data_IF_057879818034
#
_entry.id   IF_057879818034
#
_cell.length_a   1.000
_cell.length_b   1.000
_cell.length_c   1.000
_cell.angle_alpha   90.00
_cell.angle_beta   90.00
_cell.angle_gamma   90.00
#
_symmetry.space_group_name_H-M   'P 1'
#
loop_
_entity.id
_entity.type
_entity.pdbx_description
1 polymer ?
#
# COMPACT_ATOMS: atom_id res chain seq x y z
N UNK A 1 18.73 -21.75 19.65
CA UNK A 1 19.37 -22.65 21.07
C UNK A 1 18.82 -21.40 22.23
N UNK A 2 18.44 -21.77 23.27
CA UNK A 2 18.01 -20.28 24.07
C UNK A 2 18.83 -20.44 25.46
N UNK A 3 19.33 -19.30 26.02
CA UNK A 3 20.15 -19.70 27.62
C UNK A 3 19.57 -17.97 28.27
N UNK A 4 20.24 -17.82 29.30
CA UNK A 4 20.32 -16.62 29.70
C UNK A 4 20.35 -15.36 28.76
N UNK A 5 21.08 -15.23 28.18
CA UNK A 5 21.58 -14.42 27.10
C UNK A 5 21.09 -14.09 25.67
N UNK A 6 19.74 -15.34 25.77
CA UNK A 6 19.09 -14.88 24.58
C UNK A 6 18.84 -16.21 23.53
N UNK A 7 18.12 -16.38 22.79
CA UNK A 7 18.07 -16.88 21.53
C UNK A 7 19.29 -16.84 20.37
N UNK A 8 19.86 -17.89 20.34
CA UNK A 8 20.88 -18.44 19.08
C UNK A 8 20.50 -18.83 17.93
N UNK A 9 20.76 -18.34 16.85
CA UNK A 9 21.14 -19.16 15.89
C UNK A 9 22.31 -20.68 15.55
N UNK A 10 21.91 -21.61 15.49
CA UNK A 10 22.74 -22.67 15.57
C UNK A 10 22.53 -23.49 14.11
N UNK A 11 24.25 -23.16 13.57
CA UNK A 11 24.36 -24.31 12.33
C UNK A 11 25.85 -25.11 12.49
N UNK A 12 25.55 -26.81 12.27
CA UNK A 12 26.82 -27.48 12.47
C UNK A 12 27.20 -27.70 14.03
N UNK A 13 26.07 -27.35 14.78
CA UNK A 13 26.67 -27.99 16.25
C UNK A 13 27.19 -26.81 17.09
N UNK A 14 27.48 -25.56 16.36
CA UNK A 14 27.71 -24.26 16.77
C UNK A 14 26.77 -22.99 16.97
N UNK A 15 27.06 -22.26 17.81
CA UNK A 15 26.42 -21.23 17.27
C UNK A 15 27.10 -20.13 16.07
N UNK A 16 26.61 -19.69 15.49
CA UNK A 16 26.84 -19.41 13.97
C UNK A 16 26.76 -17.63 13.80
N UNK A 17 27.64 -16.30 14.49
CA UNK A 17 27.31 -15.38 14.70
C UNK A 17 27.62 -14.56 13.38
N UNK A 18 27.87 -15.64 12.34
CA UNK A 18 27.80 -14.32 11.15
C UNK A 18 26.53 -14.41 10.32
N UNK A 19 25.64 -15.60 10.93
CA UNK A 19 24.36 -15.29 10.82
C UNK A 19 23.31 -14.12 10.63
N UNK A 20 22.85 -13.22 9.49
CA UNK A 20 22.10 -12.34 9.65
C UNK A 20 20.79 -12.66 8.30
N UNK A 21 19.47 -12.56 9.24
CA UNK A 21 18.55 -12.98 8.58
C UNK A 21 17.15 -13.69 9.32
N UNK A 22 16.24 -14.59 8.33
CA UNK A 22 15.17 -15.09 8.94
C UNK A 22 15.49 -16.65 8.95
N UNK A 23 15.36 -16.92 10.56
CA UNK A 23 15.20 -18.52 10.70
C UNK A 23 14.04 -19.07 11.64
N UNK A 24 13.57 -20.17 11.26
CA UNK A 24 12.43 -20.83 11.82
C UNK A 24 12.92 -21.65 13.24
N UNK A 25 11.62 -21.51 14.40
CA UNK A 25 11.79 -22.53 15.28
C UNK A 25 10.36 -23.25 15.53
N UNK A 26 10.12 -23.89 16.07
CA UNK A 26 8.39 -24.12 16.37
C UNK A 26 7.46 -23.25 16.81
N UNK A 27 8.01 -22.22 17.12
CA UNK A 27 7.35 -21.08 17.56
C UNK A 27 7.19 -19.96 16.11
N UNK A 28 7.51 -20.04 14.83
CA UNK A 28 7.61 -19.40 13.90
C UNK A 28 9.08 -18.89 13.41
N UNK A 29 8.90 -17.83 12.92
CA UNK A 29 9.98 -17.25 12.02
C UNK A 29 10.31 -16.18 13.05
N UNK A 30 12.04 -15.80 13.29
CA UNK A 30 12.70 -14.88 14.15
C UNK A 30 13.91 -14.84 12.94
N UNK A 31 13.97 -12.82 13.16
CA UNK A 31 14.66 -12.07 12.56
C UNK A 31 16.11 -12.32 13.64
N UNK A 32 17.06 -12.46 13.05
CA UNK A 32 18.36 -12.84 13.46
C UNK A 32 19.62 -11.73 13.50
N UNK A 33 20.00 -11.36 13.62
CA UNK A 33 21.18 -10.54 14.02
C UNK A 33 22.32 -10.76 14.83
N UNK A 34 23.71 -11.10 13.86
CA UNK A 34 25.09 -11.39 14.14
C UNK A 34 24.91 -13.04 15.38
N UNK A 35 23.97 -13.84 14.78
CA UNK A 35 23.75 -15.00 15.00
C UNK A 35 22.64 -14.84 16.46
N UNK A 36 22.37 -13.46 17.21
CA UNK A 36 20.93 -14.07 18.31
C UNK A 36 20.20 -13.43 17.78
N UNK A 37 18.62 -13.87 17.96
CA UNK A 37 17.23 -13.25 17.87
C UNK A 37 17.28 -12.09 18.45
N UNK A 38 17.32 -10.81 17.25
CA UNK A 38 16.75 -9.59 18.07
C UNK A 38 15.27 -9.32 18.12
N UNK A 39 14.65 -9.27 19.11
CA UNK A 39 13.42 -9.28 19.74
C UNK A 39 13.36 -7.81 19.84
N UNK A 40 13.70 -6.98 19.29
CA UNK A 40 13.83 -5.46 18.77
C UNK A 40 13.17 -5.23 17.99
N UNK A 41 13.49 -6.09 16.49
CA UNK A 41 13.13 -6.19 15.45
C UNK A 41 11.98 -5.50 14.95
N UNK A 42 11.94 -4.25 14.94
CA UNK A 42 10.45 -4.11 13.97
C UNK A 42 10.56 -3.41 12.46
N UNK A 43 9.62 -3.86 11.51
CA UNK A 43 9.67 -2.93 10.35
C UNK A 43 9.99 -3.98 8.88
N UNK A 44 10.51 -3.74 8.24
CA UNK A 44 10.89 -5.02 7.00
C UNK A 44 12.11 -5.19 6.72
N UNK A 45 11.72 -6.90 7.20
CA UNK A 45 13.15 -7.47 6.80
C UNK A 45 13.11 -8.10 5.73
N UNK A 46 14.66 -8.12 4.94
CA UNK A 46 14.97 -9.25 3.36
C UNK A 46 15.07 -10.13 3.91
N UNK A 47 15.03 -11.14 2.76
CA UNK A 47 15.32 -12.22 3.37
C UNK A 47 15.25 -13.18 1.95
N UNK A 48 15.90 -14.57 1.96
CA UNK A 48 15.98 -15.12 0.76
C UNK A 48 14.51 -15.72 0.08
N UNK A 49 13.54 -15.55 0.79
CA UNK A 49 12.24 -15.62 0.90
C UNK A 49 11.37 -14.70 0.42
N UNK A 50 12.19 -13.02 0.30
CA UNK A 50 11.45 -11.84 -0.37
C UNK A 50 11.08 -11.13 1.18
N UNK A 51 10.72 -10.53 1.41
CA UNK A 51 10.72 -8.74 2.63
C UNK A 51 9.42 -9.17 3.63
N UNK A 52 9.90 -9.20 4.10
CA UNK A 52 8.41 -9.76 5.80
C UNK A 52 8.53 -8.99 6.62
N UNK A 53 7.51 -8.45 7.05
CA UNK A 53 6.97 -7.29 8.37
C UNK A 53 7.72 -8.29 9.66
N UNK A 54 8.03 -7.75 10.71
CA UNK A 54 8.56 -8.33 11.55
C UNK A 54 8.00 -7.13 12.96
N UNK A 55 7.91 -7.82 14.03
CA UNK A 55 7.21 -7.57 14.93
C UNK A 55 8.15 -7.83 16.07
N UNK A 56 8.41 -7.11 17.46
CA UNK A 56 9.12 -8.11 18.49
C UNK A 56 10.03 -8.93 17.81
N UNK A 57 10.80 -8.78 16.80
CA UNK A 57 11.80 -10.39 16.74
C UNK A 57 11.05 -10.78 15.81
N UNK A 58 9.85 -10.96 15.69
CA UNK A 58 9.04 -12.31 14.50
C UNK A 58 8.86 -11.92 13.70
N UNK A 59 8.19 -12.64 12.45
CA UNK A 59 7.50 -12.50 11.48
C UNK A 59 6.42 -12.14 11.96
N UNK A 60 5.64 -11.43 11.83
CA UNK A 60 3.63 -11.05 11.55
C UNK A 60 3.25 -11.53 10.84
N UNK A 61 2.48 -12.83 10.42
CA UNK A 61 1.98 -13.28 9.42
C UNK A 61 0.57 -12.86 9.12
N UNK A 62 -0.18 -12.28 10.44
CA UNK A 62 -1.36 -11.54 10.38
C UNK A 62 -1.49 -10.32 9.96
N UNK A 63 -0.29 -9.23 10.04
CA UNK A 63 -0.38 -8.12 9.52
C UNK A 63 -0.52 -7.50 7.84
N UNK A 64 -1.26 -6.59 7.74
CA UNK A 64 -1.81 -6.25 6.52
C UNK A 64 -1.96 -4.62 6.40
N UNK A 65 -1.08 -3.94 6.02
CA UNK A 65 -1.13 -3.12 5.76
C UNK A 65 -0.14 -2.19 5.27
N UNK A 66 0.00 -0.99 5.16
CA UNK A 66 1.09 -0.22 4.47
C UNK A 66 2.56 -0.21 5.70
N UNK A 67 3.90 -0.45 5.35
CA UNK A 67 4.67 -0.25 5.57
C UNK A 67 5.83 0.38 5.46
N UNK A 68 6.47 1.44 6.38
CA UNK A 68 7.93 2.00 5.84
C UNK A 68 8.90 1.07 5.92
N UNK A 69 10.22 1.29 4.59
CA UNK A 69 11.47 1.28 4.84
C UNK A 69 12.21 2.40 4.39
N UNK A 70 13.90 1.66 4.32
CA UNK A 70 14.68 3.41 3.70
C UNK A 70 14.31 3.54 1.87
N UNK A 71 13.58 2.39 1.49
CA UNK A 71 13.05 2.35 -0.54
C UNK A 71 11.62 3.27 -0.48
N UNK A 72 10.98 3.13 0.67
CA UNK A 72 9.58 3.97 0.38
C UNK A 72 8.78 3.25 1.34
N UNK A 73 7.31 3.34 1.05
CA UNK A 73 6.13 2.44 1.67
C UNK A 73 5.30 1.67 1.07
N UNK A 74 5.92 0.11 1.85
CA UNK A 74 5.00 -0.70 0.60
C UNK A 74 3.57 -1.55 1.42
N UNK A 75 3.02 -2.10 0.39
CA UNK A 75 1.64 -2.82 1.10
C UNK A 75 2.25 -4.08 1.17
N UNK A 76 1.92 -4.52 2.49
CA UNK A 76 2.10 -6.25 2.91
C UNK A 76 0.83 -6.36 3.46
N UNK A 77 0.96 -7.99 2.52
CA UNK A 77 -0.26 -8.53 3.39
C UNK A 77 -0.08 -10.01 3.65
N UNK A 78 -0.26 -10.24 5.04
CA UNK A 78 -0.20 -11.35 5.50
C UNK A 78 1.28 -11.55 6.18
N UNK A 79 1.93 -10.57 6.25
CA UNK A 79 3.35 -10.42 7.00
C UNK A 79 4.46 -10.17 5.13
N UNK A 80 4.08 -10.61 4.51
CA UNK A 80 4.57 -10.23 3.42
C UNK A 80 4.74 -8.89 2.28
N UNK A 81 5.72 -8.36 1.68
CA UNK A 81 5.45 -7.12 0.67
C UNK A 81 4.73 -7.84 -0.57
N UNK A 82 3.36 -7.42 -1.02
CA UNK A 82 2.21 -7.81 -1.59
C UNK A 82 3.07 -6.80 -3.39
N UNK A 83 4.17 -7.28 -4.33
CA UNK A 83 4.54 -6.41 -5.14
C UNK A 83 4.09 -6.16 -6.83
N UNK A 84 2.84 -7.20 -6.35
CA UNK A 84 1.65 -7.40 -7.51
C UNK A 84 0.09 -6.33 -7.44
N UNK A 85 -0.05 -5.80 -6.00
CA UNK A 85 -0.94 -5.19 -5.17
C UNK A 85 -0.66 -3.69 -6.09
N UNK A 86 -1.58 -3.64 -7.09
CA UNK A 86 -2.34 -1.58 -7.15
C UNK A 86 -3.71 -1.48 -6.72
N UNK A 87 -3.45 -0.44 -6.14
CA UNK A 87 -5.04 0.26 -5.35
C UNK A 87 -4.74 1.21 -4.52
N UNK A 88 -5.46 1.39 -3.66
CA UNK A 88 -5.71 2.19 -2.49
C UNK A 88 -5.33 1.07 -1.04
N UNK A 89 -4.48 1.81 -0.65
CA UNK A 89 -4.06 1.02 0.79
C UNK A 89 -4.15 2.25 1.71
N UNK A 90 -4.87 1.99 3.22
CA UNK A 90 -4.78 3.08 3.90
C UNK A 90 -3.91 2.94 5.37
N UNK A 91 -2.97 3.98 5.90
CA UNK A 91 -2.47 3.79 6.75
C UNK A 91 -3.17 5.13 7.82
N UNK A 92 -2.77 5.59 9.04
CA UNK A 92 -2.45 6.61 9.88
C UNK A 92 -2.75 7.97 9.26
N UNK A 93 -2.08 7.73 8.63
CA UNK A 93 -2.21 9.47 7.51
C UNK A 93 -3.55 9.82 6.33
N UNK A 94 -3.85 8.37 5.88
CA UNK A 94 -5.03 8.68 5.13
C UNK A 94 -5.14 7.39 4.01
N UNK A 95 -5.65 7.12 2.73
CA UNK A 95 -5.48 6.53 1.36
C UNK A 95 -4.50 6.56 0.68
N UNK A 96 -3.60 5.78 -0.01
CA UNK A 96 -2.62 6.35 -0.59
C UNK A 96 -2.65 5.20 -2.00
N UNK A 97 -2.44 5.79 -3.31
CA UNK A 97 -2.59 5.11 -4.38
C UNK A 97 -0.80 4.55 -4.11
N UNK A 98 -1.15 3.02 -4.25
CA UNK A 98 -0.14 1.61 -4.46
C UNK A 98 0.02 1.54 -5.59
N UNK A 99 1.24 1.35 -6.57
CA UNK A 99 1.26 0.79 -7.77
C UNK A 99 2.45 -0.57 -7.41
N UNK A 100 2.38 -1.46 -7.89
CA UNK A 100 3.58 -2.65 -7.97
C UNK A 100 3.86 -2.16 -6.42
N UNK A 101 3.26 -2.52 -5.55
CA UNK A 101 3.41 -3.02 -3.78
C UNK A 101 3.91 -1.64 -3.48
N UNK A 102 3.97 -0.30 -3.79
CA UNK A 102 4.87 0.86 -3.73
C UNK A 102 3.93 1.90 -3.32
N UNK A 103 3.86 2.72 -2.71
CA UNK A 103 3.39 4.24 -2.66
C UNK A 103 3.89 4.61 -4.14
N UNK A 104 3.07 5.42 -4.75
CA UNK A 104 2.90 6.33 -5.78
C UNK A 104 2.87 7.28 -5.18
N UNK A 105 3.84 8.42 -4.92
CA UNK A 105 3.72 9.49 -4.24
C UNK A 105 3.59 10.92 -5.40
N UNK A 106 3.80 10.21 -7.03
CA UNK A 106 3.80 11.37 -8.49
C UNK A 106 2.09 10.48 -8.68
N UNK A 107 1.60 9.61 -8.49
CA UNK A 107 0.49 9.65 -8.95
C UNK A 107 -0.63 10.81 -8.90
N UNK A 108 -1.35 10.93 -9.78
CA UNK A 108 -2.63 11.71 -10.06
C UNK A 108 -3.92 11.76 -10.83
N UNK A 109 -5.21 11.27 -10.26
CA UNK A 109 -5.93 10.59 -11.07
C UNK A 109 -7.18 9.88 -10.23
N UNK A 110 -7.93 9.18 -11.04
CA UNK A 110 -8.73 8.32 -10.07
C UNK A 110 -8.25 6.88 -10.08
N UNK A 111 -8.29 6.52 -8.88
CA UNK A 111 -8.06 4.97 -8.72
C UNK A 111 -9.06 4.59 -7.44
N UNK A 112 -9.74 3.40 -7.78
CA UNK A 112 -10.24 2.14 -7.35
C UNK A 112 -10.29 1.59 -5.68
N UNK A 113 -11.20 1.33 -4.90
CA UNK A 113 -11.03 0.60 -3.82
C UNK A 113 -12.62 -0.02 -4.34
N UNK A 114 -12.45 -1.29 -3.16
CA UNK A 114 -14.24 -1.47 -2.53
C UNK A 114 -15.06 -0.63 -2.26
N UNK A 115 -14.78 0.43 -1.99
CA UNK A 115 -15.73 1.52 -1.55
C UNK A 115 -16.49 2.25 -3.07
N UNK A 116 -15.46 2.33 -4.32
CA UNK A 116 -15.68 3.36 -5.54
C UNK A 116 -14.59 3.89 -5.70
N UNK A 117 -14.28 4.78 -6.47
CA UNK A 117 -13.86 5.16 -7.42
C UNK A 117 -13.14 6.89 -6.25
N UNK A 118 -11.84 6.75 -6.19
CA UNK A 118 -11.59 8.13 -5.48
C UNK A 118 -10.60 9.52 -6.41
N UNK A 119 -10.54 10.64 -6.34
CA UNK A 119 -9.78 11.23 -6.53
C UNK A 119 -8.11 11.45 -5.77
N UNK A 120 -7.04 11.12 -6.21
CA UNK A 120 -6.00 10.86 -5.81
C UNK A 120 -5.30 12.28 -6.35
N UNK A 121 -4.69 13.02 -5.42
CA UNK A 121 -3.69 13.87 -5.69
C UNK A 121 -2.00 13.48 -5.13
N UNK A 122 -1.11 13.53 -5.98
CA UNK A 122 0.19 12.95 -4.78
C UNK A 122 0.22 12.14 -4.71
N UNK A 123 -0.25 10.76 -5.19
CA UNK A 123 -0.63 9.14 -3.78
C UNK A 123 -0.90 9.66 -3.06
N UNK A 124 -1.95 10.39 -2.59
CA UNK A 124 -3.02 10.91 -1.45
C UNK A 124 -3.96 10.85 -2.35
N UNK A 125 -5.56 10.29 -1.46
CA UNK A 125 -6.91 10.46 -1.69
C UNK A 125 -7.13 12.31 -1.02
N UNK A 126 -7.40 13.07 -1.88
CA UNK A 126 -7.85 14.34 -1.84
C UNK A 126 -9.63 14.34 -1.83
N UNK A 127 -9.90 14.28 -0.47
CA UNK A 127 -11.45 13.82 0.22
C UNK A 127 -12.04 15.31 -0.30
N UNK A 128 -11.42 16.34 -0.44
CA UNK A 128 -11.81 17.85 -0.48
C UNK A 128 -12.27 18.05 -2.21
N UNK A 129 -11.40 17.06 -2.82
CA UNK A 129 -11.98 17.53 -3.96
C UNK A 129 -13.56 17.67 -5.01
N UNK A 130 -13.27 18.55 -5.95
CA UNK A 130 -15.04 18.30 -6.45
C UNK A 130 -14.23 18.98 -7.34
N UNK A 131 -14.95 18.31 -9.24
CA UNK A 131 -14.55 18.64 -10.62
C UNK A 131 -14.45 17.48 -11.12
N UNK A 132 -13.77 17.37 -12.45
CA UNK A 132 -13.47 16.38 -13.30
C UNK A 132 -12.00 15.70 -13.06
N UNK A 133 -12.00 14.66 -13.15
CA UNK A 133 -10.76 14.11 -13.22
C UNK A 133 -10.86 12.77 -14.03
N UNK A 134 -9.31 12.50 -14.70
CA UNK A 134 -9.82 10.94 -15.55
C UNK A 134 -8.83 9.62 -15.01
N UNK A 135 -9.53 8.68 -15.82
CA UNK A 135 -8.38 7.63 -15.90
C UNK A 135 -8.59 7.05 -16.95
N UNK A 136 -8.15 5.69 -17.31
CA UNK A 136 -7.88 5.19 -18.26
C UNK A 136 -9.83 4.65 -19.07
N UNK A 137 -10.39 5.41 -18.63
CA UNK A 137 -11.99 5.17 -19.14
C UNK A 137 -12.54 6.18 -19.33
N UNK A 138 -11.72 6.95 -19.58
CA UNK A 138 -12.40 8.84 -19.25
C UNK A 138 -12.46 9.64 -18.47
N UNK A 139 -12.94 10.81 -18.38
CA UNK A 139 -13.54 11.96 -17.33
C UNK A 139 -14.66 11.21 -16.84
N UNK A 140 -14.57 11.99 -15.48
CA UNK A 140 -15.47 11.65 -14.58
C UNK A 140 -16.27 13.22 -13.30
N UNK A 141 -17.09 12.92 -13.42
CA UNK A 141 -17.17 14.02 -11.98
C UNK A 141 -16.95 13.28 -10.71
N UNK A 142 -16.31 14.29 -9.91
CA UNK A 142 -15.94 13.96 -8.28
C UNK A 142 -16.60 15.03 -7.71
N UNK A 143 -17.79 14.18 -6.31
CA UNK A 143 -17.72 15.08 -5.38
C UNK A 143 -17.09 14.53 -4.31
N UNK A 144 -16.36 15.86 -3.46
CA UNK A 144 -15.95 15.18 -2.24
C UNK A 144 -14.78 14.31 -2.13
N UNK A 145 -14.13 14.20 -2.98
CA UNK A 145 -13.18 13.18 -3.51
C UNK A 145 -13.95 11.62 -3.95
N UNK A 146 -14.58 11.54 -4.48
CA UNK A 146 -15.34 10.02 -5.15
C UNK A 146 -16.14 10.57 -6.18
N UNK A 147 -16.13 9.30 -7.37
CA UNK A 147 -17.12 9.68 -8.47
C UNK A 147 -18.11 9.71 -8.13
N UNK A 148 -19.48 10.62 -8.56
CA UNK A 148 -20.32 10.45 -8.64
C UNK A 148 -20.83 9.81 -9.54
N UNK A 149 -21.29 8.18 -9.78
CA UNK A 149 -22.05 7.58 -10.48
C UNK A 149 -23.30 8.06 -11.00
N UNK A 150 -24.31 8.69 -10.03
CA UNK A 150 -25.43 8.99 -9.58
C UNK A 150 -25.57 10.59 -10.96
N UNK A 151 -24.45 11.27 -11.03
CA UNK A 151 -24.74 12.74 -11.37
C UNK A 151 -25.05 13.13 -12.85
N UNK A 152 -25.76 13.27 -13.09
CA UNK A 152 -26.47 13.83 -14.69
C UNK A 152 -26.78 14.99 -14.55
N UNK A 153 -25.89 15.79 -15.81
CA UNK A 153 -26.35 17.39 -15.17
C UNK A 153 -25.17 18.24 -16.29
N UNK A 154 -24.96 19.30 -15.86
CA UNK A 154 -23.73 20.15 -16.51
C UNK A 154 -23.01 20.64 -15.64
N UNK A 155 -21.58 20.81 -15.46
CA UNK A 155 -20.60 20.88 -14.87
C UNK A 155 -19.67 22.12 -15.46
N UNK A 156 -19.20 23.20 -14.68
CA UNK A 156 -18.43 24.02 -15.61
C UNK A 156 -16.72 23.91 -14.68
N UNK A 157 -16.25 23.73 -15.59
CA UNK A 157 -14.47 23.29 -15.17
C UNK A 157 -14.40 24.22 -16.07
N UNK A 158 -12.90 25.05 -15.44
CA UNK A 158 -12.32 26.14 -15.87
C UNK A 158 -12.83 26.93 -16.59
N UNK A 159 -13.86 27.45 -16.56
CA UNK A 159 -15.25 28.14 -17.10
C UNK A 159 -15.84 27.66 -18.65
N UNK A 160 -15.29 25.80 -18.46
CA UNK A 160 -15.91 25.15 -20.15
C UNK A 160 -17.21 24.76 -18.73
N UNK A 161 -18.49 24.35 -19.80
CA UNK A 161 -19.39 23.43 -19.29
C UNK A 161 -19.13 22.63 -19.96
N UNK A 162 -19.49 21.28 -18.93
CA UNK A 162 -19.13 19.78 -19.60
C UNK A 162 -20.48 18.90 -19.46
N UNK A 163 -21.37 18.44 -20.56
CA UNK A 163 -22.34 17.23 -19.97
C UNK A 163 -21.62 16.16 -19.81
N UNK A 164 -22.66 15.92 -18.54
CA UNK A 164 -22.18 14.68 -17.85
C UNK A 164 -23.40 13.68 -17.38
N UNK A 165 -22.84 12.46 -17.54
CA UNK A 165 -24.35 11.25 -17.65
C UNK A 165 -23.95 10.04 -16.95
N UNK A 166 -24.71 10.31 -15.72
CA UNK A 166 -23.92 8.53 -14.85
C UNK A 166 -22.80 9.11 -14.65
N UNK A 167 -22.00 10.14 -13.90
CA UNK A 167 -20.42 10.24 -13.56
C UNK A 167 -19.92 10.98 -14.94
N UNK A 168 -20.34 10.02 -16.14
CA UNK A 168 -19.01 10.35 -16.91
C UNK A 168 -19.12 11.30 -18.18
N UNK A 169 -18.26 12.30 -18.14
CA UNK A 169 -18.02 13.32 -19.32
C UNK A 169 -18.63 12.54 -20.48
N UNK A 170 -19.42 13.66 -21.48
CA UNK A 170 -19.31 13.08 -22.11
C UNK A 170 -18.95 14.38 -23.37
N UNK A 171 -17.64 14.04 -24.23
CA UNK A 171 -17.35 14.66 -25.86
C UNK A 171 -18.04 14.63 -26.59
N UNK A 172 -18.79 15.41 -27.24
CA UNK A 172 -19.78 15.29 -28.14
C UNK A 172 -20.78 14.18 -28.50
N UNK A 173 -21.59 13.73 -29.19
CA UNK A 173 -22.52 14.90 -30.35
C UNK A 173 -23.79 14.75 -29.54
N UNK A 174 -24.72 16.16 -29.20
CA UNK A 174 -25.47 16.01 -29.54
C UNK A 174 -26.73 16.02 -30.22
N UNK A 175 -26.97 14.84 -30.32
CA UNK A 175 -28.34 13.98 -31.44
C UNK A 175 -28.91 14.78 -30.64
N UNK A 176 -30.01 15.80 -31.06
CA UNK A 176 -31.29 15.79 -31.27
C UNK A 176 -32.34 14.68 -32.00
#
# INVERSE_FOLDING_TARGET
VANEYGWWYVSGGQVDFTYTGLAANEYGWWYVSDGQVDFNCNGLVNSAYGWWYVSGGRVDDTYTGLVANAYGWWYVVKGQIDFAYTGLAQNAYGWWYVENGQIDFDYTGLAANAYGWWYVKRGQVDFGYTGLAHNGHGWWYVENGQVDFAYTGTVTWYGTDYNVKSGQVMFGSIRF
#
